data_IF_411581320938
#
_entry.id   IF_411581320938
#
_cell.length_a   1.000
_cell.length_b   1.000
_cell.length_c   1.000
_cell.angle_alpha   90.00
_cell.angle_beta   90.00
_cell.angle_gamma   90.00
#
_symmetry.space_group_name_H-M   'P 1'
#
loop_
_entity.id
_entity.type
_entity.pdbx_description
1 polymer ?
#
# COMPACT_ATOMS: atom_id res chain seq x y z
N UNK A 1 28.80 12.65 -9.28
CA UNK A 1 28.61 11.01 -9.01
C UNK A 1 27.31 10.35 -9.15
N UNK A 2 27.00 9.39 -10.26
CA UNK A 2 26.36 8.79 -10.26
C UNK A 2 26.56 7.91 -9.69
N UNK A 3 25.31 7.53 -8.66
CA UNK A 3 24.86 6.23 -8.41
C UNK A 3 24.67 5.16 -8.92
N UNK A 4 25.51 4.33 -9.21
CA UNK A 4 25.47 3.04 -9.98
C UNK A 4 24.38 2.30 -9.51
N UNK A 5 23.18 2.80 -10.22
CA UNK A 5 22.06 2.09 -9.59
C UNK A 5 22.12 -0.04 -9.65
N UNK A 6 22.71 -0.08 -8.99
CA UNK A 6 22.64 -1.93 -8.72
C UNK A 6 21.15 -2.09 -8.87
N UNK A 7 20.71 -2.82 -9.82
CA UNK A 7 19.70 -3.81 -10.37
C UNK A 7 19.62 -4.28 -9.18
N UNK A 8 18.32 -4.44 -8.96
CA UNK A 8 17.60 -5.42 -8.10
C UNK A 8 17.45 -7.01 -8.21
N UNK A 9 18.38 -7.63 -7.37
CA UNK A 9 18.27 -9.61 -7.63
C UNK A 9 17.50 -9.85 -8.52
N UNK A 10 16.17 -9.56 -8.41
CA UNK A 10 14.74 -9.78 -9.33
C UNK A 10 15.14 -9.59 -10.69
N UNK A 11 15.85 -8.35 -10.87
CA UNK A 11 15.80 -8.12 -12.28
C UNK A 11 17.29 -8.89 -12.86
N UNK A 12 18.49 -9.08 -12.28
CA UNK A 12 19.51 -9.71 -12.27
C UNK A 12 19.23 -11.24 -12.98
N UNK A 13 18.26 -12.09 -12.01
CA UNK A 13 17.86 -12.89 -12.04
C UNK A 13 17.17 -13.46 -13.82
N UNK A 14 16.31 -12.78 -13.95
CA UNK A 14 15.82 -12.21 -14.89
C UNK A 14 16.17 -11.85 -16.25
N UNK A 15 17.36 -11.38 -16.45
CA UNK A 15 18.25 -11.56 -17.08
C UNK A 15 19.53 -12.81 -17.18
N UNK A 16 19.77 -13.95 -15.85
CA UNK A 16 20.80 -14.58 -16.24
C UNK A 16 19.37 -15.65 -16.74
N UNK A 17 18.50 -15.83 -16.39
CA UNK A 17 17.26 -16.59 -16.89
C UNK A 17 17.15 -16.76 -18.41
N UNK A 18 17.05 -15.41 -19.09
CA UNK A 18 16.98 -15.75 -20.46
C UNK A 18 18.59 -15.17 -21.11
N UNK A 19 19.25 -15.48 -20.55
CA UNK A 19 20.88 -15.39 -21.24
C UNK A 19 20.71 -16.74 -21.59
N UNK A 20 21.17 -16.54 -22.99
CA UNK A 20 21.45 -17.73 -23.90
C UNK A 20 23.31 -18.47 -23.23
N UNK A 21 24.07 -17.44 -22.49
CA UNK A 21 25.53 -17.75 -22.03
C UNK A 21 25.30 -18.00 -20.54
N UNK A 22 24.59 -18.38 -19.96
CA UNK A 22 24.51 -18.29 -18.59
C UNK A 22 23.61 -19.98 -18.53
N UNK A 23 24.67 -20.42 -17.56
CA UNK A 23 24.51 -21.99 -17.18
C UNK A 23 23.89 -21.87 -16.30
N UNK A 24 22.78 -23.04 -15.82
CA UNK A 24 21.75 -23.64 -14.91
C UNK A 24 22.58 -23.65 -13.91
N UNK A 25 23.77 -24.04 -13.46
CA UNK A 25 24.86 -24.07 -12.47
C UNK A 25 25.21 -22.44 -11.78
N UNK A 26 24.88 -21.37 -12.65
CA UNK A 26 25.16 -20.29 -12.58
C UNK A 26 24.22 -19.77 -11.67
N UNK A 27 23.12 -20.00 -12.62
CA UNK A 27 21.71 -19.49 -12.12
C UNK A 27 21.24 -20.20 -10.42
N UNK A 28 21.63 -21.00 -10.29
CA UNK A 28 21.57 -21.76 -9.18
C UNK A 28 22.37 -21.27 -8.13
N UNK A 29 23.66 -21.25 -8.46
CA UNK A 29 24.78 -20.63 -7.26
C UNK A 29 23.95 -18.92 -6.78
N UNK A 30 23.49 -18.24 -8.20
CA UNK A 30 23.07 -16.98 -7.75
C UNK A 30 21.60 -16.81 -6.94
N UNK A 31 21.11 -17.87 -7.11
CA UNK A 31 19.98 -18.03 -6.41
C UNK A 31 20.06 -18.23 -4.71
N UNK A 32 21.68 -19.25 -4.66
CA UNK A 32 21.42 -19.59 -2.91
C UNK A 32 22.62 -18.62 -2.48
N UNK A 33 22.99 -17.87 -3.26
CA UNK A 33 24.23 -17.14 -2.46
C UNK A 33 23.55 -15.87 -2.53
N UNK A 34 22.84 -14.80 -3.48
CA UNK A 34 22.47 -13.65 -3.56
C UNK A 34 20.90 -13.42 -3.21
N UNK A 35 20.03 -14.06 -3.53
CA UNK A 35 18.56 -14.19 -2.90
C UNK A 35 18.63 -13.78 -1.05
N UNK A 36 17.90 -13.20 -0.45
CA UNK A 36 17.81 -13.33 0.88
C UNK A 36 17.16 -14.37 1.82
N UNK A 37 17.84 -14.71 2.63
CA UNK A 37 17.21 -15.82 3.60
C UNK A 37 16.22 -15.58 3.99
N UNK A 38 15.25 -16.08 4.01
CA UNK A 38 13.81 -16.67 4.42
C UNK A 38 12.90 -15.63 3.66
N UNK A 39 12.10 -16.49 3.07
CA UNK A 39 10.30 -16.75 2.67
C UNK A 39 10.19 -14.74 2.46
N UNK A 40 10.15 -14.29 1.29
CA UNK A 40 10.22 -12.83 1.52
C UNK A 40 8.81 -12.71 0.75
N UNK A 41 8.76 -10.99 0.35
CA UNK A 41 7.45 -11.03 -0.21
C UNK A 41 7.42 -11.60 -1.80
N UNK A 42 8.29 -11.54 -2.89
CA UNK A 42 8.45 -11.64 -4.05
C UNK A 42 9.27 -12.73 -4.07
N UNK A 43 9.44 -14.02 -3.53
CA UNK A 43 9.70 -15.17 -4.26
C UNK A 43 9.21 -16.23 -2.53
N UNK A 44 8.95 -17.53 -3.33
CA UNK A 44 8.03 -18.82 -2.66
C UNK A 44 9.22 -19.79 -3.59
N UNK A 45 9.79 -20.56 -2.29
CA UNK A 45 10.45 -21.98 -2.61
C UNK A 45 9.37 -22.97 -1.77
N UNK A 46 9.70 -23.93 -3.01
CA UNK A 46 8.51 -25.07 -2.86
C UNK A 46 9.45 -26.37 -3.69
N UNK A 47 9.34 -27.02 -2.60
CA UNK A 47 10.01 -28.30 -3.10
C UNK A 47 9.36 -29.60 -3.93
N UNK A 48 8.04 -29.20 -4.25
CA UNK A 48 7.13 -29.36 -5.43
C UNK A 48 6.01 -28.66 -6.09
N UNK A 49 5.70 -29.06 -7.06
CA UNK A 49 4.22 -28.47 -7.68
C UNK A 49 3.62 -28.92 -8.84
N UNK A 50 2.46 -29.44 -8.79
CA UNK A 50 1.77 -30.75 -9.73
C UNK A 50 0.53 -29.64 -10.59
N UNK A 51 0.37 -30.31 -11.60
CA UNK A 51 -0.44 -29.92 -12.79
C UNK A 51 -1.57 -30.93 -12.89
N UNK A 52 -2.69 -31.28 -12.16
CA UNK A 52 -3.98 -32.59 -12.67
C UNK A 52 -4.75 -32.05 -13.65
N UNK A 53 -4.52 -32.66 -14.84
CA UNK A 53 -5.85 -33.02 -15.89
C UNK A 53 -7.06 -33.43 -15.28
N UNK A 54 -7.03 -34.64 -14.13
CA UNK A 54 -8.44 -35.05 -13.93
C UNK A 54 -8.86 -33.97 -12.82
N UNK A 55 -10.25 -34.44 -12.71
CA UNK A 55 -11.38 -33.47 -12.42
C UNK A 55 -11.44 -34.47 -10.59
N UNK A 56 -10.09 -34.68 -9.75
CA UNK A 56 -10.37 -35.35 -8.85
C UNK A 56 -10.27 -34.76 -7.84
N UNK A 57 -10.09 -35.06 -6.59
CA UNK A 57 -10.57 -34.33 -5.47
C UNK A 57 -8.79 -33.81 -4.79
N UNK A 58 -8.32 -34.62 -5.45
CA UNK A 58 -6.71 -34.25 -4.91
C UNK A 58 -5.75 -33.61 -5.86
N UNK A 59 -6.44 -33.86 -7.07
CA UNK A 59 -5.69 -32.97 -8.47
C UNK A 59 -6.49 -31.33 -8.24
N UNK A 60 -7.89 -31.65 -7.83
CA UNK A 60 -7.93 -29.90 -7.67
C UNK A 60 -7.53 -29.04 -6.76
N UNK A 61 -7.07 -29.72 -5.24
CA UNK A 61 -6.30 -29.57 -3.87
C UNK A 61 -4.92 -28.99 -4.33
N UNK A 62 -4.07 -29.86 -5.60
CA UNK A 62 -2.80 -29.76 -5.89
C UNK A 62 -2.95 -28.44 -6.86
N UNK A 63 -3.98 -27.96 -7.71
CA UNK A 63 -4.15 -27.32 -8.97
C UNK A 63 -4.11 -25.77 -8.39
N UNK A 64 -5.19 -25.74 -6.71
CA UNK A 64 -5.76 -25.32 -6.14
C UNK A 64 -4.35 -24.22 -5.30
N UNK A 65 -3.16 -25.36 -4.70
CA UNK A 65 -2.13 -24.86 -4.36
C UNK A 65 -1.22 -24.28 -5.12
N UNK A 66 -0.93 -24.58 -6.08
CA UNK A 66 0.07 -23.79 -7.25
C UNK A 66 -0.80 -22.04 -7.44
N UNK A 67 -1.99 -22.76 -7.58
CA UNK A 67 -2.73 -21.36 -8.39
C UNK A 67 -2.68 -19.85 -7.21
N UNK A 68 -3.17 -20.67 -6.10
CA UNK A 68 -3.18 -19.81 -5.35
C UNK A 68 -1.46 -18.63 -4.78
N UNK A 69 -0.37 -19.78 -4.97
CA UNK A 69 0.99 -18.95 -4.67
C UNK A 69 1.17 -18.10 -5.99
N UNK A 70 0.65 -18.17 -7.48
CA UNK A 70 0.67 -17.40 -8.48
C UNK A 70 0.22 -16.36 -8.41
N UNK A 71 -1.25 -16.53 -7.84
CA UNK A 71 -2.30 -15.46 -7.60
C UNK A 71 -1.96 -14.54 -6.14
N UNK A 72 -1.14 -15.09 -5.29
CA UNK A 72 -0.37 -14.10 -3.90
C UNK A 72 0.54 -13.25 -4.85
N UNK A 73 1.67 -14.46 -5.53
CA UNK A 73 2.98 -13.45 -6.03
C UNK A 73 2.45 -12.55 -7.42
N UNK A 74 0.89 -12.66 -8.21
CA UNK A 74 0.89 -11.47 -8.48
C UNK A 74 0.06 -10.41 -8.29
N UNK A 75 -0.53 -10.40 -7.50
CA UNK A 75 -1.26 -9.45 -6.34
C UNK A 75 0.19 -8.46 -5.29
N UNK A 76 1.32 -9.12 -5.37
CA UNK A 76 2.19 -9.14 -4.00
C UNK A 76 2.13 -7.24 -3.61
N UNK A 77 2.64 -6.61 -2.90
CA UNK A 77 3.07 -5.59 -2.65
C UNK A 77 4.12 -5.21 -2.54
N UNK A 78 4.78 -4.81 -3.54
CA UNK A 78 6.24 -4.51 -4.01
C UNK A 78 6.43 -3.56 -5.14
N UNK A 79 7.72 -3.04 -5.74
CA UNK A 79 8.07 -2.43 -6.89
C UNK A 79 8.68 -3.06 -7.98
N UNK A 80 9.12 -4.48 -7.69
CA UNK A 80 9.50 -5.33 -8.04
C UNK A 80 8.96 -5.89 -9.32
N UNK A 81 9.41 -5.39 -10.51
CA UNK A 81 8.45 -6.41 -11.55
C UNK A 81 8.38 -7.81 -12.09
N UNK A 82 9.35 -8.68 -11.24
CA UNK A 82 9.18 -10.90 -11.09
C UNK A 82 9.35 -10.78 -10.06
N UNK A 83 8.63 -11.68 -9.51
CA UNK A 83 8.68 -12.35 -8.47
C UNK A 83 8.54 -14.35 -9.05
N UNK A 84 8.95 -14.63 -8.17
CA UNK A 84 9.43 -15.62 -8.18
C UNK A 84 9.01 -16.91 -7.26
N UNK A 85 8.23 -18.34 -8.17
CA UNK A 85 8.34 -20.01 -7.32
C UNK A 85 9.38 -20.19 -7.58
N UNK A 86 9.74 -20.58 -6.60
CA UNK A 86 11.24 -21.46 -7.36
C UNK A 86 10.92 -23.27 -6.15
N UNK A 87 10.47 -24.02 -8.06
CA UNK A 87 9.98 -25.21 -7.42
C UNK A 87 11.52 -26.14 -7.51
N UNK A 88 11.57 -27.09 -6.84
CA UNK A 88 12.88 -28.18 -6.38
C UNK A 88 13.53 -27.84 -5.86
N UNK A 89 13.45 -26.50 -4.57
CA UNK A 89 14.38 -25.89 -4.10
C UNK A 89 13.81 -26.17 -2.24
N UNK A 90 14.97 -25.85 -1.53
CA UNK A 90 14.94 -26.13 0.02
C UNK A 90 13.79 -25.12 0.70
N UNK A 91 12.80 -25.23 1.85
CA UNK A 91 12.48 -24.03 2.06
C UNK A 91 13.31 -23.48 3.11
N UNK A 92 14.65 -23.68 2.91
CA UNK A 92 15.61 -22.63 3.52
C UNK A 92 16.80 -22.22 2.47
N UNK A 93 16.21 -22.50 1.24
CA UNK A 93 17.31 -22.07 0.16
C UNK A 93 17.61 -23.51 -0.07
N UNK A 94 18.67 -23.25 -1.40
CA UNK A 94 19.26 -24.62 -1.71
C UNK A 94 18.42 -25.44 -2.56
N UNK A 95 19.35 -25.61 -4.10
CA UNK A 95 18.88 -26.16 -5.22
C UNK A 95 19.22 -27.87 -4.80
N UNK A 96 17.48 -28.53 -4.56
CA UNK A 96 17.38 -30.02 -4.02
C UNK A 96 16.78 -31.02 -5.27
N UNK A 97 16.17 -30.24 -6.18
CA UNK A 97 15.74 -30.90 -7.55
C UNK A 97 14.38 -31.34 -7.14
N UNK A 98 13.45 -31.06 -8.30
CA UNK A 98 12.23 -32.00 -7.89
C UNK A 98 12.28 -33.41 -7.94
N UNK A 99 12.39 -33.99 -6.65
CA UNK A 99 12.85 -35.71 -6.94
C UNK A 99 10.57 -36.37 -7.03
N UNK A 100 11.23 -37.25 -8.04
CA UNK A 100 9.86 -37.91 -8.19
C UNK A 100 9.81 -39.30 -6.80
N UNK A 101 8.27 -37.90 -6.39
CA UNK A 101 7.71 -39.17 -5.18
C UNK A 101 6.18 -39.35 -5.78
N UNK A 102 6.08 -40.65 -5.42
CA UNK A 102 4.73 -41.57 -5.20
C UNK A 102 3.87 -42.13 -6.81
N UNK A 103 3.25 -43.09 -6.92
CA UNK A 103 2.81 -43.79 -7.78
C UNK A 103 0.79 -43.19 -8.06
N UNK A 104 0.42 -41.71 -6.87
CA UNK A 104 -0.67 -41.31 -6.87
C UNK A 104 -1.06 -40.18 -7.84
N UNK A 105 -0.12 -40.59 -9.09
CA UNK A 105 -0.22 -39.37 -10.16
C UNK A 105 -0.48 -37.88 -10.19
N UNK A 106 -0.08 -37.45 -11.07
CA UNK A 106 -0.08 -36.03 -11.62
C UNK A 106 0.83 -35.25 -12.53
N UNK A 107 1.57 -34.94 -13.39
CA UNK A 107 2.51 -34.16 -14.01
C UNK A 107 3.33 -33.22 -13.16
N UNK A 108 4.06 -33.28 -13.52
CA UNK A 108 5.18 -32.18 -12.19
C UNK A 108 5.14 -31.28 -13.28
N UNK A 109 5.30 -29.78 -12.63
CA UNK A 109 5.36 -28.55 -12.95
C UNK A 109 6.38 -28.27 -13.80
N UNK A 110 8.01 -29.21 -13.64
CA UNK A 110 9.07 -29.14 -14.63
C UNK A 110 8.28 -30.13 -15.48
N UNK A 111 7.56 -31.18 -15.85
CA UNK A 111 7.80 -31.88 -17.02
C UNK A 111 6.39 -31.41 -17.94
N UNK A 112 5.46 -30.86 -17.46
CA UNK A 112 5.04 -30.24 -18.20
C UNK A 112 5.35 -28.49 -19.04
N UNK A 113 4.48 -28.57 -20.64
CA UNK A 113 4.68 -27.43 -21.34
C UNK A 113 4.49 -26.23 -20.87
N UNK A 114 4.62 -24.98 -21.11
CA UNK A 114 4.55 -23.63 -20.87
C UNK A 114 2.81 -23.75 -20.89
N UNK A 115 2.38 -23.94 -22.40
CA UNK A 115 0.96 -23.97 -22.82
C UNK A 115 0.00 -25.05 -21.61
N UNK A 116 0.43 -25.78 -20.87
CA UNK A 116 -0.09 -26.34 -19.89
C UNK A 116 -0.61 -25.50 -18.79
N UNK A 117 0.54 -24.62 -18.15
CA UNK A 117 0.63 -23.90 -17.15
C UNK A 117 -0.45 -22.60 -17.22
N UNK A 118 -0.53 -22.16 -18.83
CA UNK A 118 -0.87 -21.16 -19.09
C UNK A 118 -2.69 -21.46 -19.14
N UNK A 119 -2.73 -22.70 -19.68
CA UNK A 119 -4.15 -23.05 -19.97
C UNK A 119 -4.64 -23.16 -18.27
N UNK A 120 -3.77 -23.72 -17.07
CA UNK A 120 -3.98 -23.54 -15.92
C UNK A 120 -4.98 -22.12 -15.37
N UNK A 121 -4.27 -21.12 -15.82
CA UNK A 121 -4.12 -19.58 -15.18
C UNK A 121 -5.60 -19.21 -15.92
N UNK A 122 -5.48 -19.24 -17.20
CA UNK A 122 -6.53 -18.94 -18.06
C UNK A 122 -8.08 -19.31 -17.07
N UNK A 123 -8.12 -20.58 -16.83
CA UNK A 123 -9.45 -21.48 -16.65
C UNK A 123 -9.74 -20.93 -15.08
N UNK A 124 -8.66 -20.11 -14.69
CA UNK A 124 -8.99 -20.65 -12.96
C UNK A 124 -8.71 -18.57 -12.44
N UNK A 125 -7.91 -18.05 -13.21
CA UNK A 125 -7.63 -16.94 -12.93
C UNK A 125 -7.90 -15.78 -14.02
N UNK A 126 -8.68 -14.49 -13.70
CA UNK A 126 -8.77 -13.23 -13.86
C UNK A 126 -8.32 -12.21 -13.26
N UNK A 127 -7.79 -10.82 -14.08
CA UNK A 127 -6.98 -11.36 -15.80
C UNK A 127 -5.64 -12.49 -15.07
N UNK A 128 -5.96 -13.11 -15.99
CA UNK A 128 -4.60 -14.00 -15.95
C UNK A 128 -3.07 -13.27 -16.27
N UNK A 129 -2.39 -13.84 -15.00
CA UNK A 129 -1.14 -13.67 -14.65
C UNK A 129 -0.11 -14.05 -15.51
N UNK A 130 0.62 -13.40 -16.05
CA UNK A 130 1.79 -13.27 -17.23
C UNK A 130 3.31 -13.69 -16.38
N UNK A 131 3.05 -15.15 -16.87
CA UNK A 131 4.03 -16.53 -15.83
C UNK A 131 4.84 -17.51 -17.05
N UNK A 132 6.15 -17.31 -16.70
CA UNK A 132 7.18 -17.58 -17.32
C UNK A 132 7.58 -18.86 -16.97
N UNK A 133 7.88 -19.99 -17.78
CA UNK A 133 9.08 -21.18 -16.96
C UNK A 133 10.33 -21.15 -17.39
N UNK A 134 11.01 -21.35 -16.79
CA UNK A 134 12.22 -21.92 -16.78
C UNK A 134 12.31 -23.17 -16.39
N UNK A 135 13.31 -23.73 -16.55
CA UNK A 135 13.52 -25.37 -15.95
C UNK A 135 15.22 -25.32 -16.00
N UNK A 136 15.68 -25.86 -14.92
CA UNK A 136 17.09 -25.46 -14.28
C UNK A 136 17.15 -27.46 -14.69
N UNK A 137 18.28 -27.33 -14.62
CA UNK A 137 19.05 -28.56 -14.62
C UNK A 137 20.51 -28.44 -14.02
N UNK A 138 20.74 -29.56 -13.10
CA UNK A 138 21.60 -29.76 -12.32
C UNK A 138 22.42 -31.17 -11.19
N UNK A 139 23.36 -31.82 -11.72
CA UNK A 139 23.67 -33.16 -11.02
C UNK A 139 22.85 -33.93 -11.56
N UNK A 140 21.71 -34.12 -12.70
CA UNK A 140 20.30 -35.02 -13.27
C UNK A 140 19.57 -34.84 -12.25
N UNK A 141 19.65 -33.85 -11.43
CA UNK A 141 17.99 -33.53 -11.04
C UNK A 141 17.65 -32.34 -11.69
N UNK A 142 16.35 -32.08 -11.94
CA UNK A 142 15.83 -30.51 -12.96
C UNK A 142 14.64 -29.98 -11.24
N UNK A 143 14.81 -28.78 -11.47
CA UNK A 143 13.82 -27.80 -10.61
C UNK A 143 13.26 -26.74 -11.84
N UNK A 144 12.12 -26.34 -11.57
CA UNK A 144 11.54 -24.91 -12.17
C UNK A 144 11.35 -24.11 -11.70
N UNK A 145 11.59 -22.85 -12.35
CA UNK A 145 11.55 -21.34 -11.55
C UNK A 145 10.61 -20.78 -12.58
N UNK A 146 9.23 -20.48 -12.11
CA UNK A 146 8.23 -19.62 -12.56
C UNK A 146 8.37 -17.96 -12.10
N UNK A 147 8.90 -17.38 -13.40
CA UNK A 147 8.77 -15.97 -13.00
C UNK A 147 7.39 -14.91 -13.48
N UNK A 148 6.46 -14.91 -11.97
CA UNK A 148 5.19 -14.12 -12.35
C UNK A 148 5.80 -12.94 -12.23
N UNK A 149 5.26 -12.20 -13.44
CA UNK A 149 5.43 -10.74 -13.42
C UNK A 149 4.43 -10.17 -12.82
N UNK A 150 5.17 -9.52 -12.43
CA UNK A 150 3.65 -8.07 -11.73
C UNK A 150 2.90 -7.79 -12.39
N UNK A 151 1.36 -7.78 -12.32
CA UNK A 151 0.27 -7.37 -12.79
C UNK A 151 0.03 -5.70 -12.96
N UNK A 152 -0.17 -5.21 -14.05
CA UNK A 152 -0.44 -4.10 -14.10
C UNK A 152 -2.10 -3.28 -14.29
N UNK A 153 -2.54 -4.83 -14.14
CA UNK A 153 -4.11 -5.03 -14.60
C UNK A 153 -5.08 -4.73 -13.39
N UNK A 154 -6.04 -5.10 -12.85
CA UNK A 154 -7.00 -5.53 -11.52
C UNK A 154 -5.88 -6.58 -10.91
N UNK A 155 -6.76 -6.72 -9.80
CA UNK A 155 -5.83 -7.69 -9.15
C UNK A 155 -6.42 -8.99 -9.49
N UNK A 156 -5.56 -10.12 -9.74
CA UNK A 156 -5.93 -11.55 -10.08
C UNK A 156 -6.62 -12.77 -8.95
N UNK A 157 -7.92 -12.66 -9.73
CA UNK A 157 -8.79 -13.10 -8.91
C UNK A 157 -8.90 -14.66 -9.27
N UNK A 158 -9.37 -15.58 -8.49
CA UNK A 158 -10.06 -16.56 -8.85
C UNK A 158 -11.55 -16.25 -9.79
N UNK A 159 -11.81 -16.69 -10.93
CA UNK A 159 -12.81 -16.51 -11.97
C UNK A 159 -14.06 -17.76 -11.89
N UNK A 160 -13.05 -18.80 -11.23
CA UNK A 160 -13.78 -19.64 -10.86
C UNK A 160 -13.87 -20.63 -9.26
N UNK A 161 -14.87 -20.82 -9.06
CA UNK A 161 -15.07 -21.36 -7.80
C UNK A 161 -14.34 -22.69 -7.64
N UNK A 162 -12.85 -23.19 -6.78
CA UNK A 162 -12.61 -24.87 -6.26
C UNK A 162 -13.32 -25.60 -5.41
N UNK A 163 -13.93 -26.55 -5.87
CA UNK A 163 -14.35 -27.32 -4.62
C UNK A 163 -14.26 -28.92 -5.33
N UNK A 164 -13.94 -29.86 -3.72
CA UNK A 164 -14.05 -30.50 -3.69
C UNK A 164 -14.78 -31.70 -3.16
N UNK A 165 -14.71 -32.88 -3.27
CA UNK A 165 -15.78 -34.35 -2.84
C UNK A 165 -17.60 -33.88 -3.02
N UNK A 166 -17.79 -33.82 -4.98
CA UNK A 166 -19.03 -33.20 -4.85
C UNK A 166 -19.60 -31.85 -4.48
N UNK A 167 -19.08 -31.21 -4.34
CA UNK A 167 -19.25 -30.06 -3.52
C UNK A 167 -19.04 -29.96 -2.42
N UNK A 168 -18.72 -30.55 -1.25
CA UNK A 168 -18.99 -30.33 0.07
C UNK A 168 -18.03 -29.78 0.76
N UNK A 169 -16.56 -29.19 0.04
CA UNK A 169 -15.93 -28.53 0.55
C UNK A 169 -15.39 -27.67 -0.66
N UNK A 170 -15.23 -26.49 -0.43
CA UNK A 170 -14.82 -24.99 -1.32
C UNK A 170 -13.25 -24.92 -0.77
N UNK A 171 -12.50 -24.85 -1.70
CA UNK A 171 -10.95 -24.42 -1.85
C UNK A 171 -11.24 -22.61 -1.60
N UNK A 172 -11.53 -22.39 -2.79
CA UNK A 172 -11.49 -20.81 -2.91
C UNK A 172 -13.20 -21.17 -3.73
N UNK A 173 -13.72 -19.98 -3.45
CA UNK A 173 -15.13 -19.31 -4.16
C UNK A 173 -14.23 -18.23 -5.40
N UNK A 174 -15.21 -17.90 -6.53
CA UNK A 174 -15.00 -16.96 -7.35
C UNK A 174 -14.88 -15.58 -7.01
N UNK A 175 -14.00 -14.87 -6.88
CA UNK A 175 -13.98 -13.31 -6.62
C UNK A 175 -12.42 -13.30 -5.45
N UNK A 176 -12.62 -13.99 -5.24
CA UNK A 176 -11.42 -14.42 -4.01
C UNK A 176 -9.94 -13.75 -4.77
N UNK A 177 -9.53 -12.85 -4.05
CA UNK A 177 -8.30 -12.77 -4.38
C UNK A 177 -6.82 -13.60 -3.44
N UNK A 178 -5.46 -13.36 -3.56
CA UNK A 178 -4.44 -14.28 -2.26
C UNK A 178 -3.62 -13.08 -2.59
N UNK A 179 -2.97 -12.62 -1.89
CA UNK A 179 -1.87 -11.81 -1.06
C UNK A 179 -0.72 -12.58 -0.06
N UNK A 180 0.89 -12.33 -0.40
CA UNK A 180 1.63 -12.46 0.29
C UNK A 180 2.19 -11.48 1.56
N UNK A 181 2.28 -12.30 2.46
CA UNK A 181 2.65 -11.29 3.41
C UNK A 181 3.67 -12.19 4.15
N UNK A 182 5.03 -11.69 3.71
CA UNK A 182 6.53 -12.65 4.45
C UNK A 182 6.41 -14.41 3.93
N UNK A 183 6.32 -14.74 4.65
CA UNK A 183 6.22 -16.62 3.83
C UNK A 183 4.67 -17.21 3.44
N UNK A 184 3.47 -16.76 3.97
CA UNK A 184 2.39 -17.09 3.97
C UNK A 184 1.42 -16.21 2.91
N UNK A 185 0.93 -17.04 1.92
CA UNK A 185 -0.39 -16.49 1.05
C UNK A 185 -1.56 -16.47 2.12
N UNK A 186 -1.99 -15.67 2.05
CA UNK A 186 -3.60 -15.30 2.52
C UNK A 186 -4.69 -14.87 1.57
N UNK A 187 -6.05 -15.21 1.85
CA UNK A 187 -6.87 -14.13 1.19
C UNK A 187 -6.77 -12.72 0.94
N UNK A 188 -7.04 -12.04 0.26
CA UNK A 188 -6.91 -10.63 0.22
C UNK A 188 -8.66 -10.24 1.40
N UNK A 189 -7.81 -8.91 1.83
CA UNK A 189 -8.92 -7.68 1.99
C UNK A 189 -9.32 -7.07 1.42
N UNK A 190 -10.42 -6.37 1.64
CA UNK A 190 -10.34 -4.60 1.15
C UNK A 190 -9.38 -4.01 0.76
N UNK A 191 -8.63 -3.80 1.73
CA UNK A 191 -7.52 -2.55 1.71
C UNK A 191 -6.49 -3.09 1.05
N UNK A 192 -6.34 -4.30 0.89
CA UNK A 192 -5.64 -5.37 -0.10
C UNK A 192 -5.73 -5.14 -1.92
N UNK A 193 -7.24 -4.71 -1.97
CA UNK A 193 -7.76 -4.43 -3.45
C UNK A 193 -7.69 -2.74 -3.70
N UNK A 194 -7.65 -1.90 -2.67
CA UNK A 194 -7.45 -0.53 -2.78
C UNK A 194 -6.17 -0.26 -2.91
N UNK A 195 -5.09 -0.71 -2.01
CA UNK A 195 -3.88 -0.42 -2.68
C UNK A 195 -3.76 -0.66 -3.85
N UNK A 196 -4.15 -1.94 -4.20
CA UNK A 196 -3.68 -2.28 -5.78
C UNK A 196 -4.30 -1.47 -6.82
N UNK A 197 -5.50 -1.03 -6.68
CA UNK A 197 -6.20 -0.18 -7.75
C UNK A 197 -5.63 1.84 -7.48
N UNK A 198 -5.77 2.12 -6.04
CA UNK A 198 -4.81 3.44 -6.52
C UNK A 198 -3.64 2.96 -7.14
N UNK A 199 -2.56 2.22 -6.55
CA UNK A 199 -1.61 2.28 -7.32
C UNK A 199 -1.39 2.40 -8.77
N UNK A 200 -2.78 1.95 -9.16
CA UNK A 200 -3.03 1.31 -10.67
C UNK A 200 -3.70 3.31 -11.17
N UNK A 201 -4.00 3.70 -10.36
CA UNK A 201 -4.40 5.22 -10.52
C UNK A 201 -3.29 6.00 -11.04
N UNK A 202 -2.14 5.78 -9.84
CA UNK A 202 -1.12 6.66 -9.86
C UNK A 202 -0.81 6.32 -11.55
N UNK A 203 -0.26 4.88 -11.64
CA UNK A 203 0.56 4.49 -13.16
C UNK A 203 -0.43 4.76 -13.91
N UNK A 204 -1.72 5.23 -13.87
CA UNK A 204 -2.32 5.48 -15.17
C UNK A 204 -2.28 6.99 -15.67
N UNK A 205 -2.31 7.50 -14.53
CA UNK A 205 -2.18 9.31 -14.38
C UNK A 205 -0.61 9.65 -14.63
N UNK A 206 0.69 8.49 -14.36
CA UNK A 206 1.80 9.17 -14.97
C UNK A 206 1.66 9.17 -16.23
N UNK A 207 1.57 7.94 -16.88
CA UNK A 207 1.41 7.49 -18.42
C UNK A 207 0.66 8.43 -19.31
N UNK A 208 -0.45 8.93 -18.38
CA UNK A 208 -1.16 9.81 -19.09
C UNK A 208 -0.74 11.57 -18.96
N UNK A 209 -0.10 11.89 -18.07
CA UNK A 209 0.98 12.84 -18.42
C UNK A 209 2.11 12.46 -19.13
N UNK A 210 2.82 11.50 -18.80
CA UNK A 210 3.74 11.16 -20.38
C UNK A 210 2.97 11.61 -21.41
N UNK A 211 1.50 11.15 -21.98
CA UNK A 211 1.36 11.04 -23.50
C UNK A 211 1.06 12.38 -23.82
N UNK A 212 0.32 12.87 -22.05
CA UNK A 212 -0.35 14.46 -22.35
C UNK A 212 1.22 15.36 -23.04
N UNK A 213 2.25 14.70 -22.14
CA UNK A 213 3.60 15.52 -22.25
C UNK A 213 4.32 15.32 -23.67
N UNK A 214 4.49 14.23 -24.27
CA UNK A 214 4.51 13.85 -25.27
C UNK A 214 3.89 14.40 -26.43
N UNK A 215 2.44 14.40 -26.69
CA UNK A 215 1.61 15.39 -27.53
C UNK A 215 1.95 16.67 -27.45
N UNK A 216 2.00 17.35 -26.64
CA UNK A 216 3.01 18.51 -26.48
C UNK A 216 3.83 19.04 -27.46
N UNK A 217 4.69 17.71 -27.66
CA UNK A 217 5.75 18.06 -28.26
C UNK A 217 5.60 17.58 -29.88
N UNK A 218 4.86 16.85 -30.55
CA UNK A 218 4.08 16.33 -31.42
C UNK A 218 3.00 16.73 -32.18
N UNK A 219 2.55 18.03 -31.71
CA UNK A 219 1.22 18.74 -32.31
C UNK A 219 1.18 19.91 -31.24
N UNK A 220 1.06 21.33 -31.85
CA UNK A 220 1.39 22.41 -31.30
C UNK A 220 0.31 22.67 -30.95
N UNK A 221 -0.57 21.86 -30.17
CA UNK A 221 -1.93 21.87 -29.69
C UNK A 221 -1.43 22.83 -28.00
N UNK A 222 -1.90 23.69 -27.97
CA UNK A 222 -1.97 25.14 -26.39
C UNK A 222 -2.47 23.42 -25.08
N UNK A 223 -2.06 23.75 -23.93
CA UNK A 223 -2.89 22.79 -22.50
C UNK A 223 -4.31 23.09 -22.90
N UNK A 224 -5.15 24.43 -22.64
CA UNK A 224 -5.77 24.92 -22.97
C UNK A 224 -7.01 24.20 -24.42
N UNK A 225 -6.57 23.98 -24.85
CA UNK A 225 -7.53 22.96 -26.40
C UNK A 225 -7.35 21.48 -25.63
N UNK A 226 -6.63 20.72 -25.16
CA UNK A 226 -6.80 19.45 -24.33
C UNK A 226 -7.48 19.35 -23.18
N UNK A 227 -7.49 20.44 -22.45
CA UNK A 227 -8.57 20.50 -21.13
C UNK A 227 -10.11 20.37 -22.02
N UNK A 228 -10.36 20.37 -23.09
CA UNK A 228 -11.96 20.28 -23.99
C UNK A 228 -12.27 19.07 -24.56
N UNK A 229 -11.40 18.24 -24.81
CA UNK A 229 -11.32 17.38 -25.29
C UNK A 229 -12.13 16.18 -24.60
N UNK A 230 -13.67 16.07 -24.49
CA UNK A 230 -14.57 15.78 -24.09
C UNK A 230 -14.25 14.09 -24.88
N UNK A 231 -14.12 12.72 -24.42
CA UNK A 231 -13.61 11.46 -24.80
C UNK A 231 -14.93 10.78 -24.33
N UNK A 232 -16.04 10.96 -25.25
CA UNK A 232 -17.36 9.68 -25.11
C UNK A 232 -17.05 8.83 -25.38
N UNK A 233 -16.93 7.38 -24.69
CA UNK A 233 -17.23 6.06 -24.63
C UNK A 233 -18.80 5.99 -24.37
N UNK A 234 -19.18 5.66 -25.28
CA UNK A 234 -20.90 5.05 -25.69
C UNK A 234 -20.84 3.60 -24.95
N UNK A 235 -21.75 3.58 -24.16
CA UNK A 235 -21.99 2.05 -23.26
C UNK A 235 -23.38 1.57 -24.16
N UNK A 236 -23.29 0.33 -24.39
CA UNK A 236 -24.79 -0.70 -24.89
C UNK A 236 -24.92 -1.10 -24.05
N UNK A 237 -26.81 -1.33 -24.00
CA UNK A 237 -27.73 -1.76 -23.19
C UNK A 237 -27.97 -3.20 -23.52
N UNK A 238 -27.17 -3.85 -22.60
CA UNK A 238 -28.25 -5.41 -22.28
C UNK A 238 -27.21 -5.83 -21.17
N UNK A 239 -27.94 -5.90 -20.29
CA UNK A 239 -27.53 -7.02 -19.44
C UNK A 239 -27.83 -6.34 -17.51
N UNK A 240 -28.51 -7.41 -16.54
CA UNK A 240 -28.66 -7.43 -15.06
C UNK A 240 -28.38 -6.29 -14.41
N UNK A 241 -29.16 -5.36 -13.11
CA UNK A 241 -28.49 -4.50 -12.41
C UNK A 241 -27.44 -4.57 -11.33
N UNK A 242 -26.18 -4.73 -11.61
CA UNK A 242 -25.76 -4.50 -10.17
C UNK A 242 -25.53 -3.51 -9.65
N UNK A 243 -26.39 -2.69 -8.63
CA UNK A 243 -25.82 -2.05 -7.24
C UNK A 243 -24.99 -2.24 -7.10
N UNK A 244 -23.71 -1.73 -7.30
CA UNK A 244 -22.73 -1.41 -6.91
C UNK A 244 -21.50 -0.85 -7.98
N UNK A 245 -21.84 -0.17 -8.60
CA UNK A 245 -20.79 0.45 -9.69
C UNK A 245 -19.59 0.90 -8.96
N UNK A 246 -18.61 0.16 -9.57
CA UNK A 246 -17.32 0.58 -9.51
C UNK A 246 -17.07 1.29 -10.70
N UNK A 247 -17.54 2.35 -10.74
CA UNK A 247 -17.01 3.38 -11.95
C UNK A 247 -15.83 3.35 -11.48
N UNK A 248 -15.30 3.26 -13.56
CA UNK A 248 -13.59 3.32 -13.83
C UNK A 248 -13.69 4.83 -14.16
N UNK A 249 -14.60 5.48 -14.23
CA UNK A 249 -14.74 7.18 -14.14
C UNK A 249 -13.72 7.69 -13.04
N UNK A 250 -12.21 7.83 -13.18
CA UNK A 250 -12.07 8.59 -11.93
C UNK A 250 -12.80 10.14 -11.70
N UNK A 251 -12.85 9.60 -10.35
CA UNK A 251 -14.19 10.87 -9.69
C UNK A 251 -12.86 12.47 -9.80
N UNK A 252 -13.34 12.92 -10.70
CA UNK A 252 -12.94 14.29 -10.72
C UNK A 252 -13.14 15.37 -9.51
N UNK A 253 -14.37 14.63 -9.05
CA UNK A 253 -15.17 15.59 -7.65
C UNK A 253 -14.26 14.80 -6.67
N UNK A 254 -13.40 15.73 -5.85
CA UNK A 254 -12.92 15.51 -4.47
C UNK A 254 -14.22 14.65 -3.26
N UNK A 255 -15.09 15.72 -3.41
CA UNK A 255 -16.47 15.39 -2.27
C UNK A 255 -16.86 13.66 -2.45
N UNK A 256 -17.06 13.60 -3.57
CA UNK A 256 -17.61 12.57 -3.79
C UNK A 256 -16.55 10.94 -3.18
N UNK A 257 -15.10 11.19 -3.80
CA UNK A 257 -14.29 10.52 -3.17
C UNK A 257 -14.18 10.66 -1.71
N UNK A 258 -14.07 11.30 -1.49
CA UNK A 258 -14.23 11.39 0.05
C UNK A 258 -15.57 11.27 0.73
N UNK A 259 -16.91 11.29 0.36
CA UNK A 259 -17.98 10.66 0.58
C UNK A 259 -17.74 8.94 0.94
N UNK A 260 -17.30 8.80 -0.17
CA UNK A 260 -17.51 7.22 -0.23
C UNK A 260 -16.46 6.67 0.39
N UNK A 261 -14.98 7.25 0.93
CA UNK A 261 -14.23 6.64 2.09
C UNK A 261 -14.99 7.01 3.23
N UNK A 262 -15.27 8.01 3.76
CA UNK A 262 -16.15 7.80 4.73
C UNK A 262 -17.40 6.86 5.16
N UNK A 263 -18.28 6.37 3.87
CA UNK A 263 -19.15 5.40 4.12
C UNK A 263 -18.34 4.02 4.53
N UNK A 264 -17.70 3.54 3.55
CA UNK A 264 -16.36 2.76 3.50
C UNK A 264 -15.67 2.33 4.77
N UNK A 265 -14.90 3.67 5.25
CA UNK A 265 -14.62 3.53 7.36
C UNK A 265 -15.69 3.25 8.39
N UNK A 266 -16.57 3.38 7.89
CA UNK A 266 -18.03 3.08 8.48
C UNK A 266 -18.23 2.37 8.80
N UNK A 267 -17.84 1.12 7.53
CA UNK A 267 -18.39 -0.04 7.28
C UNK A 267 -17.46 -1.00 7.49
N UNK A 268 -16.27 -0.54 7.39
CA UNK A 268 -15.22 -1.64 7.10
C UNK A 268 -13.55 -1.33 8.31
N UNK A 269 -13.56 0.13 8.94
CA UNK A 269 -12.86 0.52 9.85
C UNK A 269 -12.01 1.19 9.06
N UNK A 270 -11.74 1.45 7.95
CA UNK A 270 -10.63 1.41 7.19
C UNK A 270 -10.04 2.87 6.82
N UNK A 271 -8.89 3.47 6.98
CA UNK A 271 -8.02 4.31 6.91
C UNK A 271 -7.47 4.79 5.58
N UNK A 272 -7.14 5.84 5.30
CA UNK A 272 -6.67 6.17 3.99
C UNK A 272 -4.99 5.79 4.61
N UNK A 273 -4.25 4.51 3.59
CA UNK A 273 -3.16 3.96 3.74
C UNK A 273 -1.51 4.93 3.03
N UNK A 274 -2.02 5.37 2.67
CA UNK A 274 -1.12 6.30 1.38
C UNK A 274 -0.97 8.06 1.93
N UNK A 275 0.22 8.25 2.02
CA UNK A 275 -0.05 9.60 2.40
C UNK A 275 0.02 10.69 1.07
N UNK A 276 0.31 10.27 0.09
CA UNK A 276 -0.30 11.07 -1.02
C UNK A 276 -1.61 11.09 -1.03
N UNK A 277 -2.98 10.15 -0.74
CA UNK A 277 -4.08 10.74 -0.74
C UNK A 277 -4.33 11.91 0.52
N UNK A 278 -3.88 11.68 1.31
CA UNK A 278 -4.07 12.58 2.74
C UNK A 278 -3.45 13.98 2.32
N UNK A 279 -1.94 14.00 1.58
CA UNK A 279 -1.56 14.91 1.17
C UNK A 279 -2.31 16.24 0.04
N UNK A 280 -2.57 15.37 -0.82
CA UNK A 280 -3.89 15.69 -1.87
C UNK A 280 -5.03 16.34 -1.55
N UNK A 281 -5.67 16.03 0.18
CA UNK A 281 -6.50 16.00 0.58
C UNK A 281 -6.28 17.44 1.35
N UNK A 282 -5.39 17.91 2.01
CA UNK A 282 -4.56 18.97 2.72
C UNK A 282 -4.41 20.04 1.19
N UNK A 283 -3.82 19.50 0.29
CA UNK A 283 -3.39 20.10 -1.09
C UNK A 283 -5.18 21.81 -0.83
N UNK A 284 -6.19 20.59 -1.34
CA UNK A 284 -7.38 20.84 -2.06
C UNK A 284 -8.53 21.38 -0.91
N UNK A 285 -7.79 21.58 0.36
CA UNK A 285 -8.68 22.05 2.08
C UNK A 285 -9.70 22.52 1.74
N UNK A 286 -9.65 23.63 0.99
CA UNK A 286 -10.75 25.00 0.45
C UNK A 286 -11.83 24.48 -0.64
N UNK A 287 -11.83 22.78 -1.01
CA UNK A 287 -12.09 22.89 -2.16
C UNK A 287 -13.31 21.50 -1.43
N UNK A 288 -13.23 21.07 -0.12
CA UNK A 288 -14.16 19.70 0.35
C UNK A 288 -14.94 20.68 1.49
N UNK A 289 -16.16 20.20 1.16
CA UNK A 289 -17.37 20.14 1.97
C UNK A 289 -16.74 19.40 3.05
N UNK A 290 -17.39 20.16 4.33
CA UNK A 290 -16.20 19.34 5.77
C UNK A 290 -17.83 19.32 6.50
N UNK A 291 -18.03 17.98 6.55
CA UNK A 291 -18.81 17.73 7.71
C UNK A 291 -18.04 16.96 9.35
N UNK A 292 -18.41 16.87 10.28
CA UNK A 292 -17.78 16.13 11.32
C UNK A 292 -17.35 14.58 10.87
N UNK A 293 -17.91 13.60 10.82
CA UNK A 293 -17.52 12.86 10.00
C UNK A 293 -16.61 12.61 9.44
N UNK A 294 -16.66 13.58 8.09
CA UNK A 294 -15.32 13.75 7.58
C UNK A 294 -14.25 14.20 7.60
N UNK A 295 -14.35 15.07 8.90
CA UNK A 295 -12.65 15.64 9.67
C UNK A 295 -12.47 14.87 10.53
N UNK A 296 -13.13 14.06 10.96
CA UNK A 296 -13.06 12.84 12.14
C UNK A 296 -12.45 11.43 11.14
N UNK A 297 -12.79 10.85 9.76
CA UNK A 297 -12.22 10.34 8.75
C UNK A 297 -10.70 10.72 8.26
N UNK A 298 -10.84 12.09 7.91
CA UNK A 298 -9.26 12.68 7.51
C UNK A 298 -8.41 13.10 8.52
N UNK A 299 -8.82 13.32 9.71
CA UNK A 299 -7.86 13.49 11.04
C UNK A 299 -7.65 11.89 11.19
N UNK A 300 -8.40 10.89 11.38
CA UNK A 300 -7.59 9.47 11.89
C UNK A 300 -7.06 9.09 11.12
N UNK A 301 -7.24 9.02 9.03
CA UNK A 301 -6.39 8.75 8.01
C UNK A 301 -5.10 9.82 8.13
N UNK A 302 -4.95 10.43 8.59
CA UNK A 302 -3.24 11.92 8.56
C UNK A 302 -2.97 11.54 10.11
N UNK A 303 -3.73 10.75 11.42
CA UNK A 303 -2.75 9.81 12.22
C UNK A 303 -2.12 8.52 11.42
N UNK A 304 -2.46 8.18 11.40
CA UNK A 304 -2.31 6.72 11.26
C UNK A 304 -1.17 7.25 9.30
N UNK A 305 -0.74 7.88 8.97
CA UNK A 305 0.46 8.56 7.73
C UNK A 305 1.11 9.37 9.23
N UNK A 306 1.18 9.64 9.95
CA UNK A 306 1.96 9.65 11.13
C UNK A 306 2.24 11.54 11.00
N UNK A 307 1.98 12.07 11.01
CA UNK A 307 1.72 13.51 11.17
C UNK A 307 0.31 14.14 12.03
N UNK A 308 0.37 15.21 12.21
CA UNK A 308 -0.37 16.01 13.00
C UNK A 308 -1.82 16.28 12.28
N UNK A 309 -2.93 16.04 12.69
CA UNK A 309 -4.26 16.37 11.84
C UNK A 309 -5.12 17.27 11.94
N UNK A 310 -4.24 18.43 12.12
CA UNK A 310 -4.12 20.10 12.41
C UNK A 310 -5.75 20.81 12.10
N UNK A 311 -5.15 20.41 10.45
CA UNK A 311 -6.49 20.86 9.46
C UNK A 311 -7.89 20.30 9.90
N UNK A 312 -8.01 19.05 9.91
CA UNK A 312 -9.30 18.54 10.74
C UNK A 312 -9.74 18.96 11.79
N UNK A 313 -9.07 18.77 12.89
CA UNK A 313 -9.19 19.40 13.91
C UNK A 313 -9.62 20.62 14.13
N UNK A 314 -9.45 21.64 13.53
CA UNK A 314 -9.84 22.85 13.32
C UNK A 314 -11.17 23.07 13.25
N UNK A 315 -11.57 22.62 11.88
CA UNK A 315 -12.79 22.11 10.92
C UNK A 315 -13.72 21.71 11.60
N UNK A 316 -13.08 20.56 12.92
CA UNK A 316 -14.31 19.81 13.55
C UNK A 316 -15.14 20.75 14.18
N UNK A 317 -16.29 20.96 14.09
CA UNK A 317 -17.60 21.67 14.97
C UNK A 317 -17.94 21.45 16.05
N UNK A 318 -17.07 19.80 16.68
CA UNK A 318 -17.86 19.42 17.49
C UNK A 318 -16.59 19.48 18.76
N UNK A 319 -16.85 19.27 20.53
CA UNK A 319 -15.77 18.80 21.00
C UNK A 319 -15.77 17.67 20.80
N UNK A 320 -13.89 17.68 19.96
CA UNK A 320 -13.11 16.32 20.02
C UNK A 320 -12.46 15.32 20.80
N UNK A 321 -12.64 15.85 22.00
CA UNK A 321 -12.15 15.25 23.21
C UNK A 321 -12.99 13.66 22.82
N UNK A 322 -14.39 13.08 23.18
CA UNK A 322 -14.85 12.28 23.03
C UNK A 322 -14.61 11.43 21.50
N UNK A 323 -14.46 12.11 20.76
CA UNK A 323 -13.83 11.14 19.27
C UNK A 323 -12.57 10.84 19.15
N UNK A 324 -11.85 11.52 19.63
CA UNK A 324 -10.40 11.00 20.27
C UNK A 324 -10.17 10.08 21.20
N UNK A 325 -11.09 10.43 22.04
CA UNK A 325 -11.22 8.72 23.08
C UNK A 325 -12.07 7.47 22.44
N UNK A 326 -12.78 7.87 21.83
CA UNK A 326 -13.60 6.70 21.26
C UNK A 326 -12.13 5.83 20.15
N UNK A 327 -11.27 7.01 19.58
CA UNK A 327 -10.75 6.38 18.09
C UNK A 327 -9.03 6.05 19.20
N UNK A 328 -8.85 6.23 20.63
CA UNK A 328 -7.84 5.62 21.49
C UNK A 328 -8.73 4.20 21.69
N UNK A 329 -9.83 3.93 22.32
CA UNK A 329 -10.68 2.69 22.68
C UNK A 329 -10.01 1.76 21.14
N UNK A 330 -10.64 2.14 20.01
CA UNK A 330 -11.20 1.38 18.93
C UNK A 330 -9.92 0.82 18.08
N UNK A 331 -9.06 1.63 17.57
CA UNK A 331 -8.44 2.11 16.65
C UNK A 331 -6.30 2.39 17.09
N UNK A 332 -6.17 2.36 18.01
CA UNK A 332 -5.12 3.03 18.48
C UNK A 332 -3.84 1.91 18.51
N UNK A 333 -2.34 1.97 17.68
CA UNK A 333 -2.13 1.07 17.46
C UNK A 333 -0.13 1.89 17.93
N UNK A 334 0.75 1.08 18.13
CA UNK A 334 2.36 1.66 18.78
C UNK A 334 2.76 2.16 17.26
N UNK A 335 2.18 2.36 16.06
CA UNK A 335 3.00 3.60 15.10
C UNK A 335 2.41 4.86 14.87
N UNK A 336 1.00 4.90 15.59
CA UNK A 336 0.14 6.14 15.89
C UNK A 336 0.68 6.73 17.04
N UNK A 337 1.04 6.29 18.13
CA UNK A 337 1.02 6.75 19.60
C UNK A 337 1.44 7.94 19.78
N UNK A 338 2.84 7.64 19.14
CA UNK A 338 3.67 9.17 19.37
C UNK A 338 3.41 10.45 19.20
N UNK A 339 2.55 10.61 17.21
CA UNK A 339 1.85 11.37 16.99
C UNK A 339 0.77 11.58 18.30
N UNK A 340 -0.07 10.94 18.31
CA UNK A 340 -1.65 11.01 19.03
C UNK A 340 -1.58 11.50 20.41
N UNK A 341 -0.53 10.90 20.89
CA UNK A 341 -0.16 11.67 22.47
C UNK A 341 0.36 13.35 21.85
N UNK A 342 0.91 13.23 21.07
CA UNK A 342 1.53 14.80 21.02
C UNK A 342 0.26 15.90 20.61
N UNK A 343 -0.69 14.95 19.87
CA UNK A 343 -1.93 16.35 19.56
C UNK A 343 -2.30 16.39 20.42
N UNK A 344 -3.00 15.07 21.52
CA UNK A 344 -3.76 15.49 22.90
C UNK A 344 -3.04 16.50 23.82
N UNK A 345 -1.66 16.20 23.80
CA UNK A 345 -0.73 17.28 24.54
C UNK A 345 -0.82 18.94 24.39
N UNK A 346 -1.02 19.01 22.89
CA UNK A 346 -1.20 20.38 22.51
C UNK A 346 -2.51 20.81 22.65
N UNK A 347 -3.48 19.91 22.58
CA UNK A 347 -4.64 20.17 22.98
C UNK A 347 -5.13 19.93 24.32
N UNK A 348 -4.56 19.87 25.24
CA UNK A 348 -5.03 19.69 26.64
C UNK A 348 -5.79 18.87 27.26
N UNK A 349 -5.51 17.64 26.13
CA UNK A 349 -6.73 16.63 26.38
C UNK A 349 -5.79 15.60 27.58
N UNK A 350 -6.03 15.67 28.61
CA UNK A 350 -5.97 15.32 30.09
C UNK A 350 -6.75 13.99 30.34
N UNK A 351 -7.29 14.11 29.91
CA UNK A 351 -8.59 12.54 29.97
C UNK A 351 -7.89 11.40 29.29
N UNK A 352 -7.28 12.00 27.27
CA UNK A 352 -7.00 10.99 26.92
C UNK A 352 -5.59 10.32 26.95
N UNK A 353 -4.63 11.20 27.65
CA UNK A 353 -3.28 11.35 27.96
C UNK A 353 -3.28 10.32 29.03
N UNK A 354 -4.09 10.26 30.10
CA UNK A 354 -4.09 9.33 31.07
C UNK A 354 -4.66 8.59 31.00
N UNK A 355 -5.92 8.01 30.25
CA UNK A 355 -6.11 6.53 29.75
C UNK A 355 -5.16 6.16 29.11
N UNK A 356 -3.95 6.49 28.01
CA UNK A 356 -3.08 5.86 27.40
C UNK A 356 -1.95 5.40 28.99
N UNK A 357 -1.41 6.34 29.21
CA UNK A 357 -0.87 6.14 30.61
C UNK A 357 -1.45 5.24 31.34
N UNK A 358 -2.19 4.82 32.01
CA UNK A 358 -2.90 3.69 32.52
C UNK A 358 -3.28 2.59 32.06
N UNK A 359 -3.31 2.16 30.89
CA UNK A 359 -3.57 1.09 30.34
C UNK A 359 -2.09 0.40 30.37
N UNK A 360 -2.30 -0.09 30.93
CA UNK A 360 -0.60 -1.53 31.31
C UNK A 360 -1.37 -3.02 30.40
N UNK A 361 -2.25 -2.47 29.59
CA UNK A 361 -2.27 -3.44 28.24
C UNK A 361 -1.50 -3.18 27.24
N UNK A 362 -1.32 -1.92 27.18
CA UNK A 362 -0.82 -1.36 25.56
C UNK A 362 1.05 -1.32 26.33
N UNK A 363 1.83 -2.35 25.70
CA UNK A 363 3.13 -1.73 25.92
C UNK A 363 3.81 -1.55 24.37
N UNK A 364 3.53 0.21 24.45
CA UNK A 364 4.14 1.19 23.70
C UNK A 364 5.02 1.68 24.63
N UNK A 365 6.72 1.18 23.39
CA UNK A 365 7.65 1.44 24.60
C UNK A 365 8.24 2.45 23.66
N UNK A 366 7.52 3.90 23.05
CA UNK A 366 7.66 4.75 22.67
C UNK A 366 6.48 6.04 23.33
N UNK A 367 5.30 5.28 24.38
CA UNK A 367 4.72 6.08 24.93
C UNK A 367 5.78 7.15 25.87
N UNK A 368 5.05 8.32 25.54
CA UNK A 368 5.37 9.67 26.20
C UNK A 368 4.06 10.39 27.23
N UNK A 369 3.25 9.71 27.33
CA UNK A 369 2.20 10.24 28.00
C UNK A 369 2.13 10.74 29.24
N UNK A 370 3.01 9.87 30.19
CA UNK A 370 3.06 10.90 31.58
C UNK A 370 4.65 12.03 31.57
N UNK A 371 5.14 11.87 30.74
CA UNK A 371 5.73 12.93 30.31
C UNK A 371 5.24 14.38 29.66
N UNK A 372 4.01 14.24 29.63
CA UNK A 372 2.98 14.92 28.42
C UNK A 372 1.89 15.41 29.46
N UNK A 373 1.32 14.72 30.63
CA UNK A 373 1.04 14.92 31.62
C UNK A 373 1.16 15.99 32.51
N UNK A 374 2.72 15.69 32.90
CA UNK A 374 3.56 16.56 33.40
C UNK A 374 3.96 18.06 33.28
N UNK A 375 3.54 18.28 32.26
CA UNK A 375 3.87 19.23 31.40
C UNK A 375 2.88 20.20 30.46
N UNK A 376 1.60 19.13 30.76
CA UNK A 376 0.16 19.60 30.25
C UNK A 376 -0.04 20.98 29.66
N UNK A 377 0.40 21.91 31.18
CA UNK A 377 -0.15 23.27 31.39
C UNK A 377 1.08 24.34 30.78
N UNK A 378 2.07 23.68 30.19
CA UNK A 378 3.18 24.80 29.30
C UNK A 378 2.96 25.60 28.47
N UNK A 379 3.37 26.60 28.42
CA UNK A 379 2.94 27.37 27.20
C UNK A 379 2.97 26.62 25.74
N UNK A 380 2.20 27.07 24.73
CA UNK A 380 2.01 26.27 23.69
C UNK A 380 3.33 26.47 23.24
N UNK A 381 3.92 27.49 22.96
CA UNK A 381 5.76 27.40 22.32
C UNK A 381 6.35 26.04 22.76
N UNK A 382 6.30 26.40 24.26
CA UNK A 382 7.61 25.60 25.21
C UNK A 382 6.19 24.00 24.84
N UNK A 383 5.41 23.96 24.25
CA UNK A 383 5.41 22.60 23.98
C UNK A 383 5.76 22.18 22.43
N UNK A 384 5.51 23.20 21.47
CA UNK A 384 6.57 22.80 20.40
C UNK A 384 7.82 22.83 20.42
N UNK A 385 8.64 22.84 21.24
CA UNK A 385 10.00 23.19 21.32
C UNK A 385 10.30 21.86 21.96
N UNK A 386 9.50 21.14 22.84
CA UNK A 386 9.72 19.79 23.50
C UNK A 386 9.15 18.74 22.25
N UNK A 387 8.06 18.86 21.38
CA UNK A 387 7.69 17.92 20.67
C UNK A 387 9.15 18.05 19.46
N UNK A 388 9.22 19.50 19.03
CA UNK A 388 10.19 18.94 17.61
C UNK A 388 11.82 19.24 17.95
N UNK A 389 12.16 19.34 19.10
CA UNK A 389 13.16 19.35 19.52
C UNK A 389 14.17 21.41 18.44
N UNK A 390 13.39 22.14 18.41
CA UNK A 390 13.70 23.11 17.43
C UNK A 390 13.09 24.30 18.28
N UNK A 391 13.62 25.51 18.35
CA UNK A 391 13.49 27.16 18.49
C UNK A 391 12.73 27.89 17.28
N UNK A 392 13.30 27.11 15.97
CA UNK A 392 13.35 27.82 14.92
C UNK A 392 12.59 26.94 14.04
N UNK A 393 11.83 27.29 13.27
CA UNK A 393 10.99 26.43 11.76
C UNK A 393 11.34 27.08 10.60
N UNK A 394 12.13 25.93 9.92
CA UNK A 394 12.84 26.45 8.27
C UNK A 394 11.72 26.48 7.38
N UNK A 395 10.95 27.58 6.93
CA UNK A 395 10.10 27.70 5.79
C UNK A 395 10.76 28.38 4.85
N UNK A 396 10.71 27.76 3.52
CA UNK A 396 11.15 28.60 2.31
C UNK A 396 12.39 28.95 2.15
N UNK A 397 13.27 28.36 3.01
CA UNK A 397 14.65 28.32 3.30
C UNK A 397 15.18 29.23 4.45
N UNK A 398 14.21 29.90 5.26
CA UNK A 398 14.50 31.17 6.31
C UNK A 398 13.87 30.60 7.60
N UNK A 399 14.56 30.46 8.69
CA UNK A 399 14.11 30.39 9.86
C UNK A 399 13.66 31.46 10.84
N UNK A 400 12.50 30.90 11.46
CA UNK A 400 11.60 31.51 11.88
C UNK A 400 11.49 31.27 13.26
N UNK A 401 11.86 32.28 14.42
CA UNK A 401 11.49 31.52 15.50
C UNK A 401 9.84 31.18 15.98
N UNK A 402 9.98 30.13 16.71
CA UNK A 402 8.73 29.51 16.96
C UNK A 402 7.80 30.81 17.19
N UNK A 403 7.94 31.06 18.43
CA UNK A 403 7.39 32.29 19.29
C UNK A 403 6.45 33.19 18.26
N UNK A 404 7.70 33.58 17.26
CA UNK A 404 7.29 35.06 16.10
C UNK A 404 5.95 33.83 15.51
N UNK A 405 6.07 33.18 15.16
CA UNK A 405 5.30 32.09 14.82
C UNK A 405 3.90 32.35 15.43
N UNK A 406 3.98 31.00 16.67
CA UNK A 406 2.47 31.84 17.19
C UNK A 406 1.88 32.71 17.61
N UNK A 407 3.11 33.55 18.19
CA UNK A 407 1.78 35.03 18.28
C UNK A 407 1.60 36.28 17.44
N UNK A 408 2.20 35.69 16.35
CA UNK A 408 1.99 36.98 14.72
C UNK A 408 1.60 36.49 13.82
N UNK A 409 1.38 34.50 13.81
CA UNK A 409 0.62 34.27 12.65
C UNK A 409 1.78 33.94 11.66
N UNK A 410 2.93 34.17 11.37
CA UNK A 410 3.84 33.90 10.50
C UNK A 410 3.73 33.66 8.94
N UNK A 411 4.49 32.78 8.18
CA UNK A 411 4.19 32.44 6.70
C UNK A 411 3.87 31.29 7.35
N UNK A 412 3.06 30.47 8.06
CA UNK A 412 2.66 29.19 8.31
C UNK A 412 1.74 28.57 7.43
N UNK A 413 0.84 29.40 6.63
CA UNK A 413 0.20 28.67 5.35
C UNK A 413 0.52 29.14 4.20
N UNK A 414 1.79 29.48 3.36
CA UNK A 414 2.87 29.43 2.89
C UNK A 414 3.95 28.05 2.69
N UNK A 415 4.29 28.28 3.83
CA UNK A 415 5.03 26.97 4.42
C UNK A 415 4.27 25.83 4.29
N UNK A 416 3.35 25.34 4.43
CA UNK A 416 2.47 24.85 4.39
C UNK A 416 2.32 24.23 2.80
N UNK A 417 1.74 25.04 2.33
CA UNK A 417 1.66 25.09 0.87
C UNK A 417 2.70 24.20 0.03
N UNK A 418 3.09 25.11 0.04
CA UNK A 418 5.15 24.69 -0.33
C UNK A 418 5.91 23.00 0.01
N UNK A 419 5.25 22.59 1.00
CA UNK A 419 6.08 21.00 1.70
C UNK A 419 5.34 20.29 1.65
N UNK A 420 3.74 20.41 1.20
CA UNK A 420 2.50 19.65 0.39
C UNK A 420 2.92 19.67 -1.08
N UNK A 421 2.97 20.41 -1.52
CA UNK A 421 3.38 20.12 -3.10
C UNK A 421 4.66 19.99 -3.11
N UNK A 422 6.06 19.71 -2.39
CA UNK A 422 7.22 18.95 -2.70
C UNK A 422 6.92 17.68 -2.29
N UNK A 423 6.04 17.43 -1.22
CA UNK A 423 5.64 15.90 -0.40
C UNK A 423 4.38 15.08 -1.59
N UNK A 424 3.96 16.04 -2.01
CA UNK A 424 3.17 15.03 -3.28
C UNK A 424 3.94 14.95 -4.30
N UNK A 425 5.10 15.66 -4.93
CA UNK A 425 5.87 15.07 -5.78
C UNK A 425 7.08 14.28 -5.61
N UNK A 426 7.49 14.66 -4.19
CA UNK A 426 8.22 13.65 -3.43
C UNK A 426 8.30 13.37 -2.24
N UNK A 427 8.02 12.18 -1.33
CA UNK A 427 7.80 11.88 0.05
C UNK A 427 9.04 11.51 0.90
N UNK A 428 9.80 12.82 0.87
CA UNK A 428 11.15 12.50 1.24
C UNK A 428 10.96 12.73 2.78
N UNK A 429 11.92 12.11 3.75
CA UNK A 429 11.77 12.48 5.29
C UNK A 429 12.06 13.52 5.46
N UNK A 430 12.48 14.83 5.24
CA UNK A 430 13.18 16.19 5.69
C UNK A 430 11.78 16.54 5.36
N UNK A 431 11.24 16.72 4.16
CA UNK A 431 9.86 17.70 4.24
C UNK A 431 8.70 16.97 5.04
N UNK A 432 8.45 15.94 5.46
CA UNK A 432 7.74 15.03 6.12
C UNK A 432 7.81 15.33 7.86
N UNK A 433 9.25 15.96 8.22
CA UNK A 433 9.50 16.62 9.37
C UNK A 433 9.00 18.05 9.44
N UNK A 434 9.40 19.01 8.55
CA UNK A 434 9.24 20.23 7.98
C UNK A 434 7.45 20.74 8.18
N UNK A 435 6.93 19.60 7.62
CA UNK A 435 5.46 19.23 7.61
C UNK A 435 4.96 19.05 9.37
N UNK A 436 5.61 18.15 9.71
CA UNK A 436 5.02 18.02 11.42
C UNK A 436 5.51 19.55 12.40
N UNK A 437 6.92 19.67 11.76
CA UNK A 437 6.72 20.99 12.62
C UNK A 437 5.68 22.20 12.49
N UNK A 438 5.39 22.60 11.17
CA UNK A 438 4.29 23.57 10.71
C UNK A 438 2.76 22.82 11.69
N UNK A 439 2.69 22.01 11.15
CA UNK A 439 1.00 21.57 11.77
C UNK A 439 1.35 21.25 12.99
N UNK A 440 2.13 21.33 14.08
CA UNK A 440 2.10 21.38 15.26
C UNK A 440 1.85 23.16 15.82
N UNK A 441 2.80 23.88 15.09
CA UNK A 441 2.74 25.21 15.31
C UNK A 441 1.48 25.75 14.74
N UNK A 442 0.85 25.26 14.08
CA UNK A 442 -1.13 25.88 13.81
C UNK A 442 -1.70 25.12 14.53
N UNK A 443 -1.25 24.03 14.95
CA UNK A 443 -2.09 23.80 16.19
C UNK A 443 -2.26 24.58 17.39
N UNK A 444 -1.02 24.78 17.79
CA UNK A 444 -1.06 25.77 18.75
C UNK A 444 -1.07 27.12 18.81
N UNK A 445 -1.35 27.52 17.18
CA UNK A 445 -2.12 28.89 17.33
C UNK A 445 -3.23 28.79 17.76
N UNK A 446 -4.30 27.53 17.00
CA UNK A 446 -5.50 27.92 17.15
C UNK A 446 -5.75 27.24 18.81
N UNK A 447 -5.09 26.49 19.27
CA UNK A 447 -5.43 26.63 20.88
C UNK A 447 -4.99 27.89 21.32
N UNK A 448 -4.03 28.72 21.64
CA UNK A 448 -4.14 30.27 21.50
C UNK A 448 -5.00 30.98 21.13
N UNK A 449 -5.33 30.82 20.09
CA UNK A 449 -6.64 31.92 19.44
C UNK A 449 -7.81 31.89 20.21
N UNK A 450 -8.13 30.60 20.78
CA UNK A 450 -9.43 30.69 21.26
C UNK A 450 -9.63 30.58 22.46
N UNK A 451 -10.39 31.97 22.87
CA UNK A 451 -10.41 32.10 23.91
C UNK A 451 -11.55 31.86 24.78
N UNK A 452 -11.28 30.69 25.88
CA UNK A 452 -12.52 30.13 26.64
C UNK A 452 -13.79 31.16 27.19
#
# INVERSE_FOLDING_TARGET
MSSSDTAHWSETLRVMLNASSTTDSEVTAFIDETIPDGENKLYDNKRQAFIHADSSDQGKERNFRLLKHICALANTRGEQRYRYLFIGFGDSGGFIGASDWDANGGEHVVEVDEARVQDLLSDSLDPVPEVERTVLTQDDNTAAVLSVRRSDSPPVLFDTSITTSGGATTLVKSGVGYVRKGSQSRPMRNSDYRVIIERREDLVNEKIEEALGGLQRMVGISSDQLENLEISATSSDEGVPIDEIVTTEGYSDLNKRLSLSVKEWNSSGELYSSRGAVYTMLKRRDELELDNERCEFLAWSTLNNNFPPTEWIIHHENDLEDSLLSFYQAQLNGRMISVFEAVNYMLENERVLRAISDDGSMDFQSSKADTYLDSITDPPVEKIEDLTARRNLNITGHDYPITDIVTSGGPVETGLEEVVDRLISDDESNDRSILRDIEYTRLAQYVSSDPE
#
